data_IF_529190170453
#
_entry.id   IF_529190170453
#
_cell.length_a   1.000
_cell.length_b   1.000
_cell.length_c   1.000
_cell.angle_alpha   90.00
_cell.angle_beta   90.00
_cell.angle_gamma   90.00
#
_symmetry.space_group_name_H-M   'P 1'
#
loop_
_entity.id
_entity.type
_entity.pdbx_description
1 polymer ?
#
# COMPACT_ATOMS: atom_id res chain seq x y z
N UNK A 1 -3.98 -12.42 13.96
CA UNK A 1 -4.54 -12.35 12.38
C UNK A 1 -5.69 -11.32 12.06
N UNK A 2 -6.91 -12.17 12.88
CA UNK A 2 -7.99 -10.77 12.75
C UNK A 2 -7.69 -9.48 12.57
N UNK A 3 -7.03 -9.03 13.91
CA UNK A 3 -7.01 -7.82 13.97
C UNK A 3 -6.13 -6.62 12.42
N UNK A 4 -5.57 -7.35 12.10
CA UNK A 4 -5.15 -7.07 10.64
C UNK A 4 -5.99 -7.12 9.45
N UNK A 5 -7.25 -7.47 9.45
CA UNK A 5 -8.03 -7.62 8.47
C UNK A 5 -8.13 -8.93 7.96
N UNK A 6 -7.97 -9.90 8.67
CA UNK A 6 -7.72 -11.78 7.56
C UNK A 6 -8.61 -11.98 8.35
N UNK A 7 -9.40 -12.73 7.34
CA UNK A 7 -11.21 -12.86 7.69
C UNK A 7 -10.68 -14.87 7.84
N UNK A 8 -9.67 -15.26 7.35
CA UNK A 8 -9.57 -16.80 6.68
C UNK A 8 -8.14 -16.83 5.68
N UNK A 9 -8.03 -18.57 5.86
CA UNK A 9 -6.85 -18.98 4.79
C UNK A 9 -7.57 -19.84 4.21
N UNK A 10 -7.51 -19.57 2.71
CA UNK A 10 -7.99 -20.58 1.75
C UNK A 10 -6.53 -21.21 1.04
N UNK A 11 -6.42 -22.08 0.97
CA UNK A 11 -5.48 -22.61 -0.04
C UNK A 11 -4.01 -22.04 0.36
N UNK A 12 -3.74 -22.21 1.51
CA UNK A 12 -2.33 -21.38 2.00
C UNK A 12 -2.04 -19.64 1.72
N UNK A 13 -3.59 -19.28 1.19
CA UNK A 13 -3.56 -17.70 0.96
C UNK A 13 -3.75 -17.03 1.94
N UNK A 14 -3.58 -15.66 2.56
CA UNK A 14 -4.58 -15.48 3.81
C UNK A 14 -5.39 -14.32 3.17
N UNK A 15 -6.99 -14.37 3.39
CA UNK A 15 -7.93 -13.57 2.42
C UNK A 15 -8.03 -12.54 3.68
N UNK A 16 -7.87 -11.12 3.05
CA UNK A 16 -7.89 -9.79 3.78
C UNK A 16 -9.39 -9.53 3.00
N UNK A 17 -10.22 -8.61 4.19
CA UNK A 17 -10.89 -7.84 3.95
C UNK A 17 -10.66 -6.21 3.90
N UNK A 18 -10.75 -5.85 2.34
CA UNK A 18 -10.18 -4.39 2.47
C UNK A 18 -11.68 -3.52 1.84
N UNK A 19 -11.63 -2.37 2.71
CA UNK A 19 -12.36 -1.08 2.40
C UNK A 19 -12.96 -0.76 0.99
N UNK A 20 -13.87 -0.77 1.00
CA UNK A 20 -14.13 -0.63 -0.91
C UNK A 20 -13.57 0.94 -0.92
N UNK A 21 -13.56 1.74 0.04
CA UNK A 21 -13.08 3.14 -0.55
C UNK A 21 -11.56 3.06 -0.73
N UNK A 22 -10.82 2.03 -0.62
CA UNK A 22 -9.33 2.25 -1.08
C UNK A 22 -9.24 1.16 -2.14
N UNK A 23 -10.42 0.70 -2.44
CA UNK A 23 -10.36 0.28 -4.16
C UNK A 23 -11.47 0.47 -4.94
N UNK A 24 -10.73 0.48 -6.64
CA UNK A 24 -11.88 0.85 -7.41
C UNK A 24 -13.35 0.53 -7.07
N UNK A 25 -14.08 1.15 -8.23
CA UNK A 25 -15.45 0.23 -8.50
C UNK A 25 -15.07 -1.11 -9.31
N UNK A 26 -16.47 -1.47 -8.96
CA UNK A 26 -16.22 -2.95 -9.31
C UNK A 26 -14.87 -3.88 -9.15
N UNK A 27 -14.21 -3.37 -8.55
CA UNK A 27 -12.57 -4.37 -7.95
C UNK A 27 -13.21 -5.76 -8.10
N UNK A 28 -14.23 -6.37 -7.45
CA UNK A 28 -13.84 -7.92 -7.23
C UNK A 28 -13.20 -8.31 -5.97
N UNK A 29 -11.53 -9.18 -6.76
CA UNK A 29 -10.62 -9.67 -6.29
C UNK A 29 -9.44 -9.98 -6.47
N UNK A 30 -8.71 -9.40 -5.69
CA UNK A 30 -6.87 -9.38 -6.20
C UNK A 30 -6.70 -10.85 -5.65
N UNK A 31 -5.56 -11.22 -6.04
CA UNK A 31 -4.60 -12.33 -4.99
C UNK A 31 -3.27 -12.13 -5.30
N UNK A 32 -2.13 -11.01 -4.87
CA UNK A 32 -0.97 -11.20 -5.26
C UNK A 32 0.05 -12.06 -4.23
N UNK A 33 1.14 -13.05 -4.83
CA UNK A 33 2.20 -12.89 -3.95
C UNK A 33 2.95 -12.30 -3.38
N UNK A 34 3.52 -12.27 -2.22
CA UNK A 34 4.01 -10.75 -2.09
C UNK A 34 5.78 -10.44 -2.33
N UNK A 35 5.86 -11.33 -3.16
CA UNK A 35 7.15 -11.59 -3.56
C UNK A 35 6.97 -10.26 -5.26
N UNK A 36 6.01 -10.35 -5.94
CA UNK A 36 5.33 -9.82 -6.70
C UNK A 36 5.38 -8.05 -7.19
N UNK A 37 5.33 -7.24 -6.02
CA UNK A 37 5.18 -5.69 -6.03
C UNK A 37 6.69 -5.62 -5.47
N UNK A 38 7.41 -4.36 -5.81
CA UNK A 38 8.55 -3.78 -5.19
C UNK A 38 7.99 -2.43 -4.82
N UNK A 39 8.29 -1.76 -2.98
CA UNK A 39 7.93 -0.53 -2.94
C UNK A 39 8.96 0.06 -2.22
N UNK A 40 10.10 0.70 -2.95
CA UNK A 40 11.01 1.31 -2.59
C UNK A 40 10.53 2.80 -1.99
N UNK A 41 11.09 3.20 -0.89
CA UNK A 41 11.67 4.26 -0.38
C UNK A 41 12.20 4.97 -1.38
N UNK A 42 11.28 5.94 -2.07
CA UNK A 42 11.80 6.38 -3.28
C UNK A 42 13.18 7.75 -2.70
N UNK A 43 11.96 8.93 -2.15
CA UNK A 43 13.06 10.04 -1.95
C UNK A 43 12.50 10.26 -0.65
N UNK A 44 13.29 10.40 0.40
CA UNK A 44 13.42 11.09 1.68
C UNK A 44 14.36 12.09 1.68
N UNK A 45 13.15 13.32 2.17
CA UNK A 45 14.03 14.33 2.32
C UNK A 45 13.75 14.93 3.88
N UNK A 46 14.19 15.68 4.79
CA UNK A 46 14.44 15.97 6.20
C UNK A 46 14.86 17.05 6.55
N UNK A 47 13.73 18.35 6.64
CA UNK A 47 14.63 19.66 7.16
C UNK A 47 13.88 20.14 8.43
N UNK A 48 15.22 20.15 9.12
CA UNK A 48 15.10 21.07 10.29
C UNK A 48 15.23 21.80 10.50
N UNK A 49 14.35 23.18 11.30
CA UNK A 49 14.00 24.82 11.03
C UNK A 49 13.99 24.42 12.70
N UNK A 50 15.51 25.45 12.83
CA UNK A 50 15.25 25.81 14.74
C UNK A 50 14.53 26.97 14.59
N UNK A 51 13.79 27.32 15.54
CA UNK A 51 12.90 28.36 16.17
C UNK A 51 12.16 29.19 15.27
N UNK A 52 11.39 27.73 14.13
CA UNK A 52 10.72 28.92 13.35
C UNK A 52 9.71 29.55 13.75
N UNK A 53 9.00 31.15 12.82
CA UNK A 53 8.34 31.76 12.78
C UNK A 53 7.02 31.40 13.85
N UNK A 54 6.46 31.75 14.76
CA UNK A 54 5.43 30.81 15.48
C UNK A 54 5.42 30.07 16.21
N UNK A 55 6.81 29.01 16.38
CA UNK A 55 6.99 28.41 17.14
C UNK A 55 8.43 28.32 17.87
N UNK A 56 8.47 28.03 19.49
CA UNK A 56 9.83 27.68 20.04
C UNK A 56 10.09 26.24 19.75
N UNK A 57 11.52 25.73 19.79
CA UNK A 57 11.78 25.02 19.20
C UNK A 57 12.19 24.15 17.92
N UNK A 58 11.88 22.59 17.74
CA UNK A 58 12.19 22.47 15.86
C UNK A 58 11.45 22.06 15.27
N UNK A 59 11.34 22.44 14.30
CA UNK A 59 10.03 22.08 13.36
C UNK A 59 10.82 21.01 12.13
N UNK A 60 10.01 20.08 12.17
CA UNK A 60 10.71 19.11 11.33
C UNK A 60 9.45 19.31 9.90
N UNK A 61 10.29 19.21 8.72
CA UNK A 61 9.11 19.25 7.78
C UNK A 61 10.21 17.75 7.09
N UNK A 62 9.37 16.59 6.72
CA UNK A 62 9.52 15.42 5.97
C UNK A 62 8.43 15.39 4.39
N UNK A 63 9.52 14.90 3.44
CA UNK A 63 8.93 14.39 1.99
C UNK A 63 9.31 13.36 2.18
N UNK A 64 8.04 12.31 2.43
CA UNK A 64 8.49 10.98 2.18
C UNK A 64 7.85 10.26 0.63
N UNK A 65 8.29 9.88 -0.41
CA UNK A 65 7.37 9.63 -1.69
C UNK A 65 7.88 7.75 -1.78
N UNK A 66 6.85 7.28 -1.80
CA UNK A 66 6.34 5.58 -1.81
C UNK A 66 6.00 5.50 -2.97
N UNK A 67 6.22 4.64 -3.87
CA UNK A 67 5.59 4.29 -5.13
C UNK A 67 5.67 2.44 -4.79
N UNK A 68 5.02 1.72 -5.83
CA UNK A 68 4.38 0.55 -6.26
C UNK A 68 4.82 0.38 -7.52
N UNK A 69 6.08 -0.96 -7.54
CA UNK A 69 6.72 -1.14 -8.62
C UNK A 69 6.04 -2.64 -9.01
N UNK A 70 5.59 -3.58 -10.25
CA UNK A 70 5.50 -4.90 -10.81
C UNK A 70 7.13 -4.94 -11.61
N UNK A 71 7.42 -6.01 -10.99
CA UNK A 71 8.65 -6.59 -12.49
C UNK A 71 8.07 -6.80 -13.26
N UNK A 72 8.42 -7.03 -14.41
CA UNK A 72 7.88 -7.23 -15.94
C UNK A 72 7.75 -9.03 -15.67
N UNK A 73 9.01 -10.04 -14.90
CA UNK A 73 9.03 -11.14 -14.82
C UNK A 73 8.14 -11.34 -13.58
N UNK A 74 7.58 -10.81 -12.80
CA UNK A 74 6.59 -11.31 -11.55
C UNK A 74 5.34 -10.94 -11.85
N UNK A 75 4.64 -10.34 -12.78
CA UNK A 75 3.69 -9.62 -13.37
C UNK A 75 2.51 -10.95 -13.37
N UNK A 76 2.67 -11.84 -13.32
CA UNK A 76 1.84 -13.52 -13.42
C UNK A 76 1.63 -13.95 -12.28
N UNK A 77 2.42 -13.04 -10.94
CA UNK A 77 1.86 -13.38 -9.27
C UNK A 77 1.09 -12.82 -9.23
N UNK A 78 0.53 -11.47 -10.27
CA UNK A 78 -0.52 -10.92 -9.92
C UNK A 78 -1.85 -11.74 -10.45
N UNK A 79 -3.02 -11.53 -10.05
CA UNK A 79 -4.51 -12.21 -10.50
C UNK A 79 -5.45 -11.25 -9.90
N UNK A 80 -5.88 -10.69 -11.15
CA UNK A 80 -7.35 -9.64 -10.84
C UNK A 80 -8.31 -10.53 -11.64
N UNK A 81 -9.72 -10.11 -11.26
CA UNK A 81 -10.92 -10.43 -10.98
C UNK A 81 -11.63 -9.64 -10.67
N UNK A 82 -12.18 -8.59 -11.88
CA UNK A 82 -13.27 -7.44 -11.51
C UNK A 82 -14.63 -8.25 -11.90
N UNK A 83 -15.46 -7.44 -10.96
CA UNK A 83 -17.30 -7.50 -11.04
C UNK A 83 -17.65 -6.76 -11.92
N UNK A 84 -18.69 -7.24 -12.73
CA UNK A 84 -19.43 -6.25 -14.07
C UNK A 84 -20.37 -5.45 -12.79
N UNK A 85 -19.95 -4.23 -13.29
CA UNK A 85 -20.76 -2.95 -13.05
C UNK A 85 -22.22 -3.27 -13.00
N UNK A 86 -22.94 -3.18 -11.92
CA UNK A 86 -24.28 -3.09 -11.85
C UNK A 86 -25.21 -2.02 -12.43
#
# INVERSE_FOLDING_TARGET
MRLKGVIGMLDGASVIKVPANRLPSAFGFMLAHPSATVAPTKLEDYKIHQDPPGISGDLVEGRIVYDAFVLDNKTKAIYYQATAEA
#
